data_IF_945558977986
#
_entry.id   IF_945558977986
#
_cell.length_a   1.000
_cell.length_b   1.000
_cell.length_c   1.000
_cell.angle_alpha   90.00
_cell.angle_beta   90.00
_cell.angle_gamma   90.00
#
_symmetry.space_group_name_H-M   'P 1'
#
loop_
_entity.id
_entity.type
_entity.pdbx_description
1 polymer ?
#
# COMPACT_ATOMS: atom_id res chain seq x y z
N UNK A 1 -11.84 1.01 -7.94
CA UNK A 1 -10.90 -0.20 -9.11
C UNK A 1 -9.58 -0.17 -8.01
N UNK A 2 -8.86 -2.05 -8.54
CA UNK A 2 -7.78 -1.54 -7.69
C UNK A 2 -6.69 -0.66 -8.13
N UNK A 3 -6.24 -0.39 -7.43
CA UNK A 3 -5.06 1.02 -8.08
C UNK A 3 -4.25 0.03 -7.41
N UNK A 4 -2.48 0.00 -8.54
CA UNK A 4 -1.36 -0.27 -8.86
C UNK A 4 -0.41 0.19 -8.26
N UNK A 5 0.10 0.27 -7.31
CA UNK A 5 1.50 1.26 -5.94
C UNK A 5 2.41 0.49 -6.70
N UNK A 6 3.62 1.23 -7.11
CA UNK A 6 4.90 1.21 -7.38
C UNK A 6 5.67 1.51 -6.34
N UNK A 7 6.47 0.38 -5.73
CA UNK A 7 7.19 0.47 -4.40
C UNK A 7 8.65 1.23 -4.84
N UNK A 8 9.40 2.41 -4.30
CA UNK A 8 10.61 2.90 -3.91
C UNK A 8 11.35 1.83 -2.85
N UNK A 9 12.25 2.43 -3.06
CA UNK A 9 13.43 1.91 -2.16
C UNK A 9 13.38 1.99 -0.43
N UNK A 10 12.85 0.96 0.17
CA UNK A 10 12.94 1.30 1.15
C UNK A 10 11.71 1.17 1.33
N UNK A 11 10.08 1.24 1.01
CA UNK A 11 8.91 1.32 1.19
C UNK A 11 8.44 -0.45 2.13
N UNK A 12 7.27 -0.03 2.78
CA UNK A 12 7.28 -0.39 3.89
C UNK A 12 5.72 -0.59 3.39
N UNK A 13 5.05 -2.36 3.45
CA UNK A 13 3.70 -2.70 3.26
C UNK A 13 2.95 -1.69 3.88
N UNK A 14 2.85 -1.84 5.31
CA UNK A 14 2.33 -1.50 6.57
C UNK A 14 2.56 0.09 6.15
N UNK A 15 3.52 0.86 5.89
CA UNK A 15 3.07 2.65 5.90
C UNK A 15 2.93 2.78 4.70
N UNK A 16 2.83 1.88 3.17
CA UNK A 16 2.01 1.79 1.78
C UNK A 16 0.20 1.72 2.44
N UNK A 17 -0.59 0.79 3.09
CA UNK A 17 -1.38 0.57 3.34
C UNK A 17 -2.10 1.62 4.53
N UNK A 18 -1.06 2.25 5.81
CA UNK A 18 -1.17 3.52 6.56
C UNK A 18 -1.60 5.09 5.67
N UNK A 19 -0.80 5.00 4.21
CA UNK A 19 -0.60 5.89 3.79
C UNK A 19 -2.09 6.20 2.69
N UNK A 20 -2.43 4.63 2.07
CA UNK A 20 -3.65 4.72 1.15
C UNK A 20 -4.83 4.14 2.14
N UNK A 21 -5.41 3.61 2.49
CA UNK A 21 -6.27 3.47 3.99
C UNK A 21 -6.50 4.03 5.15
N UNK A 22 -5.72 4.65 5.35
CA UNK A 22 -5.30 5.40 6.87
C UNK A 22 -4.72 4.75 8.01
N UNK A 23 -3.99 4.84 8.81
CA UNK A 23 -3.17 4.21 9.83
C UNK A 23 -4.75 3.27 10.87
N UNK A 24 -5.79 3.19 11.02
CA UNK A 24 -6.86 2.91 11.57
C UNK A 24 -7.01 1.46 10.97
N UNK A 25 -7.42 1.49 9.58
CA UNK A 25 -7.95 0.39 8.95
C UNK A 25 -6.88 -0.51 8.31
N UNK A 26 -4.96 0.54 7.97
CA UNK A 26 -3.90 -0.80 7.61
C UNK A 26 -4.08 -1.73 8.27
N UNK A 27 -4.49 -2.29 9.07
CA UNK A 27 -4.22 -3.78 9.94
C UNK A 27 -5.03 -4.45 9.46
N UNK A 28 -6.58 -4.08 9.23
CA UNK A 28 -7.66 -4.46 8.59
C UNK A 28 -7.10 -4.68 7.14
N UNK A 29 -6.42 -3.39 6.31
CA UNK A 29 -6.41 -4.10 5.12
C UNK A 29 -4.95 -4.99 4.74
N UNK A 30 -4.21 -4.95 5.37
CA UNK A 30 -3.04 -6.18 5.27
C UNK A 30 -3.33 -7.18 4.45
N UNK A 31 -4.28 -8.41 5.16
CA UNK A 31 -4.92 -9.37 4.71
C UNK A 31 -5.08 -9.46 3.33
N UNK A 32 -5.84 -8.37 2.96
CA UNK A 32 -6.90 -8.30 1.90
C UNK A 32 -5.99 -7.95 0.74
N UNK A 33 -4.86 -6.81 0.93
CA UNK A 33 -3.50 -6.94 0.05
C UNK A 33 -2.72 -8.12 -0.04
N UNK A 34 -2.82 -8.83 1.12
CA UNK A 34 -2.03 -9.91 0.84
C UNK A 34 -2.43 -11.29 0.13
N UNK A 35 -3.96 -11.53 0.18
CA UNK A 35 -5.02 -12.27 -0.83
C UNK A 35 -4.79 -11.77 -2.18
N UNK A 36 -4.50 -10.33 -2.39
CA UNK A 36 -4.48 -9.69 -3.77
C UNK A 36 -3.05 -10.06 -4.10
N UNK A 37 -2.04 -10.03 -3.53
CA UNK A 37 -0.51 -10.34 -4.17
C UNK A 37 0.10 -11.25 -3.52
N UNK A 38 -0.47 -12.55 -3.61
CA UNK A 38 0.34 -13.58 -3.00
C UNK A 38 1.95 -13.61 -4.07
N UNK A 39 2.67 -13.73 -2.63
CA UNK A 39 3.81 -13.97 -2.88
C UNK A 39 4.71 -12.42 -2.14
N UNK A 40 4.15 -11.17 -2.14
CA UNK A 40 4.45 -10.29 -1.41
C UNK A 40 4.98 -10.26 -0.17
N UNK A 41 4.58 -11.38 0.52
CA UNK A 41 5.05 -11.73 2.05
C UNK A 41 6.82 -12.24 2.18
N UNK A 42 6.79 -12.73 0.75
CA UNK A 42 8.09 -13.16 0.50
C UNK A 42 9.19 -12.54 0.30
N UNK A 43 9.02 -11.36 -0.18
CA UNK A 43 9.86 -10.26 -0.97
C UNK A 43 10.46 -9.86 0.34
N UNK A 44 9.56 -9.46 1.90
CA UNK A 44 10.36 -9.51 3.08
C UNK A 44 9.76 -8.06 3.62
N UNK A 45 10.09 -7.77 4.65
CA UNK A 45 9.44 -6.43 5.22
C UNK A 45 9.45 -4.81 4.58
N UNK A 46 11.16 -5.07 3.79
CA UNK A 46 10.95 -3.78 3.14
C UNK A 46 11.14 -3.72 1.46
N UNK A 47 10.50 -3.42 1.26
CA UNK A 47 10.35 -3.64 -0.74
C UNK A 47 11.65 -3.26 -1.52
N UNK A 48 12.29 -3.16 -2.41
CA UNK A 48 12.86 -2.35 -3.11
C UNK A 48 12.26 -1.82 -4.13
N UNK A 49 12.70 -1.07 -4.86
CA UNK A 49 12.07 -0.04 -5.75
C UNK A 49 11.42 -0.98 -7.36
N UNK A 50 10.70 -0.70 -7.17
CA UNK A 50 9.92 -1.80 -8.67
C UNK A 50 8.51 -2.72 -8.31
N UNK A 51 8.60 -2.84 -7.16
CA UNK A 51 7.69 -3.95 -6.79
C UNK A 51 6.26 -3.21 -7.27
N UNK A 52 5.31 -4.05 -7.66
CA UNK A 52 3.94 -3.49 -7.83
C UNK A 52 2.97 -4.28 -6.79
N UNK A 53 2.44 -3.55 -6.23
CA UNK A 53 1.46 -4.18 -5.28
C UNK A 53 -0.35 -3.48 -5.44
N UNK A 54 -1.02 -4.74 -6.01
CA UNK A 54 -2.53 -4.38 -6.02
C UNK A 54 -2.86 -3.55 -4.61
N UNK A 55 -3.34 -3.01 -4.53
CA UNK A 55 -4.03 -2.21 -3.61
C UNK A 55 -5.70 -2.10 -3.92
N UNK A 56 -6.35 -3.47 -3.46
CA UNK A 56 -7.44 -3.33 -3.57
C UNK A 56 -8.56 -2.66 -2.68
N UNK A 57 -9.96 -2.15 -3.61
CA UNK A 57 -11.04 -1.34 -3.24
C UNK A 57 -11.11 -1.83 -1.75
N UNK A 58 -10.95 -1.33 -0.43
CA UNK A 58 -11.44 -1.47 0.12
C UNK A 58 -12.55 -0.38 0.93
N UNK A 59 -13.29 -0.06 1.70
CA UNK A 59 -14.17 0.57 1.62
C UNK A 59 -13.66 2.07 2.51
N UNK A 60 -12.52 1.75 2.72
CA UNK A 60 -11.63 2.91 3.44
C UNK A 60 -11.34 4.28 1.98
N UNK A 61 -12.46 5.04 1.92
CA UNK A 61 -12.48 6.41 1.69
C UNK A 61 -10.51 6.62 1.25
N UNK A 62 -10.56 6.65 0.04
CA UNK A 62 -9.64 7.22 -0.82
C UNK A 62 -9.60 8.65 -0.17
N UNK A 63 -8.87 9.43 1.08
CA UNK A 63 -8.23 10.63 0.40
C UNK A 63 -6.93 10.63 -0.22
N UNK A 64 -7.50 10.98 -1.40
CA UNK A 64 -6.70 11.79 -2.64
C UNK A 64 -6.52 12.82 -2.18
N UNK A 65 -5.20 13.06 -1.05
CA UNK A 65 -4.87 14.53 -0.30
C UNK A 65 -3.81 14.20 -1.24
N UNK A 66 -3.97 15.27 -2.16
CA UNK A 66 -2.81 15.96 -3.27
C UNK A 66 -1.62 16.34 -2.10
N UNK A 67 -0.78 15.47 -2.93
CA UNK A 67 0.52 15.87 -2.32
C UNK A 67 1.26 17.03 -3.10
N UNK A 68 0.89 17.71 -2.24
CA UNK A 68 1.61 19.46 -2.36
C UNK A 68 2.95 19.33 -1.82
N UNK A 69 3.58 18.94 -2.67
CA UNK A 69 5.07 19.14 -2.13
C UNK A 69 5.49 20.61 -2.11
N UNK A 70 5.40 21.67 -1.33
CA UNK A 70 5.25 22.81 -0.91
C UNK A 70 6.59 23.16 -1.06
N UNK A 71 7.26 24.64 -1.84
CA UNK A 71 8.00 25.39 -1.95
C UNK A 71 9.09 25.74 -0.59
#
# INVERSE_FOLDING_TARGET
MPMIYITRDGDVLDEICARHYGVAQAVAALPVVLEANRGLADVGAIFPAGVQIILPDTEATTNEGDFQLWE
#
